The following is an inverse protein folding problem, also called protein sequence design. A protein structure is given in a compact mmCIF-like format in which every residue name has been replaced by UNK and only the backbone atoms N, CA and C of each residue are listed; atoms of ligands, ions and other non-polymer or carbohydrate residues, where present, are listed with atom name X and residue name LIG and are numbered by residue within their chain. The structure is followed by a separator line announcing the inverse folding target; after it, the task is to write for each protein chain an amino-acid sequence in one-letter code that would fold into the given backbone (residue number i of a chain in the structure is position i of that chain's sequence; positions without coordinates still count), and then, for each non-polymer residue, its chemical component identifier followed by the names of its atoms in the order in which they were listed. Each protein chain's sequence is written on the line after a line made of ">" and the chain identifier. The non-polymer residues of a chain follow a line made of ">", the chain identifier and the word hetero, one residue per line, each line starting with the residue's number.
data_IF_209065525219
#
_entry.id   IF_209065525219
#
_cell.length_a   1.000
_cell.length_b   1.000
_cell.length_c   1.000
_cell.angle_alpha   90.00
_cell.angle_beta   90.00
_cell.angle_gamma   90.00
#
_symmetry.space_group_name_H-M   'P 1'
#
loop_
_entity.id
_entity.type
_entity.pdbx_description
1 polymer ?
#
# COMPACT_ATOMS: atom_id res chain seq x y z
N UNK A 1 -62.10 74.38 6.98
CA UNK A 1 -60.24 74.33 6.58
C UNK A 1 -59.74 73.90 7.10
N UNK A 2 -59.39 72.52 7.38
CA UNK A 2 -58.88 71.82 8.12
C UNK A 2 -56.90 71.20 7.53
N UNK A 3 -55.68 71.78 7.67
CA UNK A 3 -54.69 71.22 7.04
C UNK A 3 -54.76 69.48 8.34
N UNK A 4 -54.16 69.04 7.56
CA UNK A 4 -54.01 67.43 7.84
C UNK A 4 -52.12 67.41 7.55
N UNK A 5 -51.15 67.60 8.38
CA UNK A 5 -50.23 66.94 8.45
C UNK A 5 -49.64 65.55 8.36
N UNK A 6 -49.15 65.28 7.75
CA UNK A 6 -48.85 63.45 7.53
C UNK A 6 -47.42 63.38 7.95
N UNK A 7 -47.08 62.26 8.81
CA UNK A 7 -46.20 62.29 9.61
C UNK A 7 -45.69 60.88 8.99
N UNK A 8 -44.41 61.37 8.10
CA UNK A 8 -43.76 60.13 7.42
C UNK A 8 -42.53 59.35 8.71
N UNK A 9 -42.76 58.26 8.74
CA UNK A 9 -42.36 57.93 9.81
C UNK A 9 -41.39 56.47 8.48
N UNK A 10 -39.72 56.88 8.77
CA UNK A 10 -38.57 56.24 8.49
C UNK A 10 -38.59 54.99 9.33
N UNK A 11 -38.36 53.58 8.80
CA UNK A 11 -38.26 52.57 9.56
C UNK A 11 -36.82 52.12 8.97
N UNK A 12 -35.66 52.43 10.00
CA UNK A 12 -34.85 51.51 9.80
C UNK A 12 -34.66 50.33 9.92
N UNK A 13 -34.26 49.63 9.10
CA UNK A 13 -34.17 47.66 8.77
C UNK A 13 -32.50 47.63 9.25
N UNK A 14 -32.56 47.62 10.30
CA UNK A 14 -31.45 47.15 10.95
C UNK A 14 -30.75 45.47 10.45
N UNK A 15 -29.92 45.44 9.25
CA UNK A 15 -29.36 44.50 8.93
C UNK A 15 -28.22 43.83 9.99
N UNK A 16 -28.89 42.51 10.10
CA UNK A 16 -28.06 41.67 11.00
C UNK A 16 -27.15 41.11 10.72
N UNK A 17 -25.96 40.97 11.24
CA UNK A 17 -24.34 40.80 10.55
C UNK A 17 -24.78 39.40 9.98
N UNK A 18 -24.61 38.78 8.84
CA UNK A 18 -24.46 37.74 8.26
C UNK A 18 -23.48 36.97 9.04
N UNK A 19 -23.77 35.66 9.74
CA UNK A 19 -23.12 35.07 9.78
C UNK A 19 -21.76 34.08 8.95
N UNK A 20 -21.00 34.26 8.45
CA UNK A 20 -19.89 33.81 7.96
C UNK A 20 -19.62 32.44 8.27
N UNK A 21 -20.48 31.43 8.16
CA UNK A 21 -20.15 29.88 8.46
C UNK A 21 -18.59 30.08 8.03
N UNK A 22 -17.50 30.17 9.09
CA UNK A 22 -16.19 29.61 8.81
C UNK A 22 -16.33 28.23 7.92
N UNK A 23 -15.74 27.89 7.06
CA UNK A 23 -15.53 26.81 6.15
C UNK A 23 -14.57 25.92 6.96
N UNK A 24 -14.95 25.26 7.90
CA UNK A 24 -13.84 24.00 8.35
C UNK A 24 -12.78 24.04 7.88
N UNK A 25 -11.58 24.11 8.11
CA UNK A 25 -10.75 24.12 7.43
C UNK A 25 -10.58 22.07 6.76
N UNK A 26 -9.81 22.16 5.93
CA UNK A 26 -9.86 20.84 5.53
C UNK A 26 -8.82 19.90 6.80
N UNK A 27 -9.14 18.89 6.87
CA UNK A 27 -7.62 18.10 7.86
C UNK A 27 -6.57 18.04 7.35
N UNK A 28 -5.37 18.44 7.93
CA UNK A 28 -4.20 18.33 7.55
C UNK A 28 -3.85 16.47 6.82
N UNK A 29 -3.13 17.03 5.68
CA UNK A 29 -2.51 15.61 4.96
C UNK A 29 -1.66 15.08 6.23
N UNK A 30 -2.15 13.42 6.40
CA UNK A 30 -1.21 12.60 7.12
C UNK A 30 -0.68 11.33 6.38
N UNK A 31 0.10 11.04 6.62
CA UNK A 31 0.23 9.38 6.53
C UNK A 31 0.09 8.30 8.00
N UNK A 32 0.11 6.68 7.29
CA UNK A 32 -0.05 6.09 8.45
C UNK A 32 0.41 4.52 7.62
N UNK A 33 1.69 4.90 9.10
CA UNK A 33 2.72 3.90 9.10
C UNK A 33 2.04 2.16 9.81
N UNK A 34 2.23 0.77 9.07
CA UNK A 34 1.89 0.19 10.47
C UNK A 34 3.53 -0.10 10.93
N UNK A 35 3.86 -0.71 12.13
CA UNK A 35 4.65 -1.00 12.75
C UNK A 35 4.78 -2.48 13.42
N UNK A 36 4.88 -3.30 12.32
CA UNK A 36 4.92 -4.49 12.64
C UNK A 36 5.01 -5.60 14.28
N UNK A 37 6.22 -4.90 14.56
CA UNK A 37 6.13 -5.07 16.53
C UNK A 37 5.78 -3.36 17.28
N UNK A 38 4.51 -2.98 16.73
CA UNK A 38 3.68 -1.79 17.53
C UNK A 38 2.66 -1.45 17.00
N UNK A 39 2.27 -0.18 16.87
CA UNK A 39 0.88 0.16 16.50
C UNK A 39 1.46 1.02 14.84
N UNK A 40 0.19 1.51 14.33
CA UNK A 40 -0.11 2.03 13.46
C UNK A 40 0.87 3.83 14.13
N UNK A 41 1.43 4.39 13.50
CA UNK A 41 2.29 6.21 13.39
C UNK A 41 1.29 6.42 12.66
N UNK A 42 0.84 7.50 12.64
CA UNK A 42 0.19 8.77 12.37
C UNK A 42 1.27 9.80 12.66
N UNK A 43 1.51 10.07 10.63
CA UNK A 43 2.46 11.51 10.51
C UNK A 43 2.39 12.74 9.91
N UNK A 44 2.19 13.49 10.18
CA UNK A 44 1.61 14.70 9.48
C UNK A 44 2.71 14.93 8.45
N UNK A 45 1.84 15.31 6.95
CA UNK A 45 2.74 15.46 5.76
C UNK A 45 3.15 16.86 5.99
N UNK A 46 2.95 17.81 6.61
CA UNK A 46 3.62 19.56 6.45
C UNK A 46 4.87 19.41 7.07
N UNK A 47 4.22 19.01 8.41
CA UNK A 47 5.97 18.49 9.42
C UNK A 47 6.84 17.89 9.53
N UNK A 48 6.40 16.70 8.60
CA UNK A 48 6.73 15.18 9.00
C UNK A 48 7.74 14.73 10.38
N UNK A 49 6.18 15.45 11.13
CA UNK A 49 7.17 14.92 12.67
C UNK A 49 5.76 13.59 12.81
N UNK A 50 5.84 12.45 13.68
CA UNK A 50 4.92 11.39 14.15
C UNK A 50 3.99 12.40 15.46
N UNK A 51 2.63 12.66 14.86
CA UNK A 51 1.83 13.25 16.21
C UNK A 51 0.49 12.26 17.01
N UNK A 52 0.56 11.04 16.58
CA UNK A 52 -0.15 10.58 17.33
C UNK A 52 0.85 9.03 16.84
N UNK A 53 -0.28 8.17 17.74
CA UNK A 53 -0.21 6.37 17.50
C UNK A 53 -1.94 6.32 17.24
N UNK A 54 -2.14 4.79 16.71
CA UNK A 54 -3.49 3.90 16.69
C UNK A 54 -2.94 2.59 17.36
N UNK A 55 -3.46 3.02 18.36
CA UNK A 55 -3.23 0.89 19.60
C UNK A 55 -3.62 0.00 18.64
N UNK A 56 -3.33 -1.02 18.38
CA UNK A 56 -3.65 -2.51 18.18
C UNK A 56 -3.41 -3.05 18.52
N UNK A 57 -2.73 -3.47 19.83
CA UNK A 57 -3.03 -3.94 21.10
C UNK A 57 -1.93 -5.37 20.71
N UNK A 58 -0.68 -5.02 20.19
CA UNK A 58 -0.12 -6.38 19.78
C UNK A 58 -0.30 -7.66 18.91
N UNK A 59 -0.81 -6.81 17.50
CA UNK A 59 -1.87 -7.40 16.84
C UNK A 59 -0.73 -8.04 15.25
N UNK A 60 0.32 -7.31 15.13
CA UNK A 60 1.17 -7.30 14.38
C UNK A 60 1.13 -6.51 13.02
N UNK A 61 0.39 -5.49 13.54
CA UNK A 61 0.22 -4.81 11.75
C UNK A 61 1.43 -4.89 10.26
N UNK A 62 1.02 -4.97 9.58
CA UNK A 62 1.65 -5.01 8.30
C UNK A 62 0.64 -4.43 7.17
N UNK A 63 -0.02 -5.10 5.85
CA UNK A 63 -0.64 -4.54 5.51
C UNK A 63 -1.54 -3.07 5.71
N UNK A 64 -1.34 -1.89 5.00
CA UNK A 64 -2.78 -1.18 5.46
C UNK A 64 -2.97 -0.43 4.44
N UNK A 65 -4.17 0.40 3.97
CA UNK A 65 -4.84 0.61 3.24
C UNK A 65 -6.07 2.13 3.81
N UNK A 66 -6.02 3.01 2.97
CA UNK A 66 -7.34 3.77 3.01
C UNK A 66 -8.46 3.81 2.27
N UNK A 67 -9.47 3.72 2.68
CA UNK A 67 -10.95 4.21 1.95
C UNK A 67 -10.87 4.90 0.81
N UNK A 68 -11.52 5.61 -0.17
CA UNK A 68 -11.48 6.49 -1.15
C UNK A 68 -11.87 7.66 -0.43
N UNK A 69 -13.13 7.44 0.43
CA UNK A 69 -13.64 8.74 0.92
C UNK A 69 -13.24 9.02 2.40
N UNK A 70 -11.62 8.17 2.42
CA UNK A 70 -10.88 8.74 4.04
C UNK A 70 -11.38 8.70 5.33
N UNK A 71 -12.51 7.47 4.99
CA UNK A 71 -13.32 7.64 6.10
C UNK A 71 -12.52 6.70 7.46
N UNK A 72 -12.25 5.57 6.50
CA UNK A 72 -11.60 4.27 7.55
C UNK A 72 -10.13 4.11 6.63
N UNK A 73 -9.12 3.73 7.99
CA UNK A 73 -8.23 2.48 7.63
C UNK A 73 -8.66 0.99 8.10
N UNK A 74 -7.70 0.32 7.01
CA UNK A 74 -7.37 -0.76 7.31
C UNK A 74 -6.33 -1.31 7.36
N UNK A 75 -6.34 -2.26 8.27
CA UNK A 75 -4.54 -2.94 8.52
C UNK A 75 -4.84 -4.73 8.85
N UNK A 76 -4.08 -4.91 8.01
CA UNK A 76 -3.73 -6.54 8.72
C UNK A 76 -3.05 -6.72 9.50
N UNK A 77 -3.15 -7.62 10.39
CA UNK A 77 -2.46 -8.19 11.65
C UNK A 77 -2.32 -9.31 11.31
N UNK A 78 -1.16 -9.59 11.42
CA UNK A 78 -0.45 -10.57 11.42
C UNK A 78 -0.36 -11.87 12.54
N UNK A 79 -0.33 -11.44 13.84
CA UNK A 79 -0.75 -11.72 14.74
C UNK A 79 -1.65 -12.39 15.14
N UNK A 80 -2.35 -11.57 15.11
CA UNK A 80 -3.89 -12.04 15.45
C UNK A 80 -4.98 -12.45 14.49
N UNK A 81 -4.67 -12.29 12.80
CA UNK A 81 -5.05 -13.29 12.10
C UNK A 81 -6.61 -12.39 11.51
N UNK A 82 -6.42 -11.34 11.76
CA UNK A 82 -7.76 -10.26 11.73
C UNK A 82 -7.17 -9.21 10.52
N UNK A 83 -8.32 -8.24 10.24
CA UNK A 83 -8.33 -6.68 9.32
C UNK A 83 -8.96 -6.19 10.30
N UNK A 84 -8.34 -5.40 11.05
CA UNK A 84 -8.75 -3.78 12.05
C UNK A 84 -9.07 -3.04 10.74
N UNK A 85 -10.44 -2.68 11.10
CA UNK A 85 -11.35 -1.65 10.31
C UNK A 85 -11.43 -0.29 11.60
N UNK A 86 -10.90 0.61 11.35
CA UNK A 86 -10.71 1.85 12.02
C UNK A 86 -11.43 3.15 11.75
N UNK A 87 -12.03 3.95 12.65
CA UNK A 87 -12.17 5.45 11.95
C UNK A 87 -10.83 6.14 12.06
N UNK A 88 -10.64 6.78 10.80
CA UNK A 88 -9.13 7.29 10.19
C UNK A 88 -9.21 9.13 10.96
N UNK A 89 -10.29 9.18 11.30
CA UNK A 89 -9.87 10.86 12.11
C UNK A 89 -9.76 10.59 13.68
N UNK A 90 -10.73 9.51 14.18
CA UNK A 90 -10.65 9.17 15.71
C UNK A 90 -9.93 8.14 16.02
N UNK A 91 -9.08 7.05 15.13
CA UNK A 91 -8.36 6.57 15.57
C UNK A 91 -8.77 5.53 16.58
N UNK A 92 -10.29 5.12 16.33
CA UNK A 92 -10.29 4.05 17.04
C UNK A 92 -10.93 2.78 16.21
N UNK A 93 -10.59 1.76 16.57
CA UNK A 93 -10.76 -0.02 16.18
C UNK A 93 -12.58 0.13 16.31
N UNK A 94 -12.82 0.18 14.41
CA UNK A 94 -14.54 0.29 14.45
C UNK A 94 -14.95 -1.55 14.80
N UNK A 95 -14.24 -2.13 13.80
CA UNK A 95 -14.40 -3.83 14.20
C UNK A 95 -13.03 -4.28 13.93
N UNK A 96 -13.24 -5.57 14.07
CA UNK A 96 -12.06 -6.56 13.67
C UNK A 96 -12.66 -7.80 12.70
N UNK A 97 -12.25 -7.93 11.48
CA UNK A 97 -12.68 -8.65 10.56
C UNK A 97 -11.51 -10.32 10.59
N UNK A 98 -12.16 -11.32 11.19
CA UNK A 98 -11.38 -12.10 11.49
C UNK A 98 -10.86 -12.97 9.72
N UNK A 99 -9.81 -13.26 9.79
CA UNK A 99 -9.08 -13.03 8.09
C UNK A 99 -8.80 -14.53 8.21
N UNK A 100 -7.65 -15.41 9.18
CA UNK A 100 -6.96 -16.52 8.80
C UNK A 100 -5.49 -16.74 9.40
N UNK A 101 -5.19 -16.56 9.06
CA UNK A 101 -3.74 -17.11 9.71
C UNK A 101 -2.50 -16.29 8.64
N UNK A 102 -1.73 -15.55 9.29
CA UNK A 102 -0.49 -15.03 8.71
C UNK A 102 -1.13 -13.59 7.62
N UNK A 103 -2.05 -12.79 7.95
CA UNK A 103 -2.56 -12.37 6.97
C UNK A 103 -1.50 -11.11 6.90
N UNK A 104 -1.26 -10.60 5.37
CA UNK A 104 0.23 -9.79 5.03
C UNK A 104 0.07 -8.41 4.06
N UNK A 105 -0.99 -8.76 3.02
CA UNK A 105 -0.98 -7.61 1.87
C UNK A 105 -2.14 -7.15 2.25
N UNK A 106 -2.86 -5.45 1.84
CA UNK A 106 -4.22 -5.01 2.03
C UNK A 106 -4.25 -4.31 0.62
N UNK A 107 -5.13 -4.48 -0.51
CA UNK A 107 -5.73 -3.14 -1.44
C UNK A 107 -6.69 -3.01 -1.04
N UNK A 108 -7.28 -1.35 -0.72
CA UNK A 108 -8.54 -1.30 -0.99
C UNK A 108 -9.01 -0.56 -2.23
N UNK A 109 -10.47 -1.12 -2.53
CA UNK A 109 -11.12 -0.51 -3.94
C UNK A 109 -12.86 -0.30 -3.57
N UNK A 110 -12.95 0.56 -3.76
CA UNK A 110 -14.99 0.77 -3.09
C UNK A 110 -14.66 0.64 -1.90
N UNK A 111 -15.19 0.45 -1.55
CA UNK A 111 -15.61 -0.54 -0.04
C UNK A 111 -15.07 -1.98 0.16
N UNK A 112 -14.69 -2.53 -0.12
CA UNK A 112 -14.15 -3.75 -0.46
C UNK A 112 -12.40 -3.89 0.00
N UNK A 113 -12.24 -4.42 0.93
CA UNK A 113 -10.53 -5.02 1.06
C UNK A 113 -10.14 -6.43 0.68
N UNK A 114 -9.18 -6.51 -0.38
CA UNK A 114 -8.40 -7.68 -0.18
C UNK A 114 -7.13 -7.76 -0.08
N UNK A 115 -7.34 -9.18 1.21
CA UNK A 115 -6.43 -8.92 1.83
C UNK A 115 -5.13 -10.62 1.41
N UNK A 116 -4.22 -10.59 1.08
CA UNK A 116 -3.56 -11.57 1.30
C UNK A 116 -3.27 -12.91 2.64
N UNK A 117 -3.65 -13.89 2.87
CA UNK A 117 -3.24 -14.54 4.12
C UNK A 117 -2.56 -15.82 3.48
N UNK A 118 -2.02 -16.59 4.44
CA UNK A 118 -1.04 -17.74 4.16
C UNK A 118 -1.06 -18.27 5.40
N UNK A 119 -1.90 -19.37 5.19
CA UNK A 119 -2.69 -20.14 6.17
C UNK A 119 -1.11 -21.37 6.55
N UNK A 120 -0.31 -21.51 5.54
CA UNK A 120 0.73 -22.66 5.91
C UNK A 120 2.46 -21.76 5.88
N UNK A 121 2.10 -20.72 6.35
CA UNK A 121 3.61 -19.95 6.37
C UNK A 121 3.64 -20.12 7.84
N UNK A 122 5.74 -20.09 7.97
CA UNK A 122 6.03 -20.30 9.05
C UNK A 122 6.75 -19.11 9.39
N UNK A 123 6.12 -18.10 10.35
CA UNK A 123 6.75 -16.69 10.37
C UNK A 123 8.09 -16.61 10.32
N UNK A 124 8.82 -15.39 9.78
CA UNK A 124 10.16 -14.69 10.08
C UNK A 124 10.29 -14.87 8.16
N UNK A 125 11.70 -13.89 8.29
CA UNK A 125 11.87 -13.11 7.59
C UNK A 125 12.40 -14.77 6.44
N UNK A 126 12.69 -14.54 4.72
CA UNK A 126 12.90 -15.69 4.34
C UNK A 126 14.49 -16.16 4.43
N UNK A 127 14.68 -17.39 4.56
CA UNK A 127 15.94 -18.04 4.54
C UNK A 127 16.69 -17.40 2.81
N UNK A 128 17.75 -17.52 3.22
CA UNK A 128 18.83 -16.90 2.12
C UNK A 128 18.77 -17.92 0.62
N UNK A 129 18.30 -17.83 -0.08
CA UNK A 129 18.16 -18.84 -1.31
C UNK A 129 19.27 -19.52 -1.39
N UNK A 130 18.99 -21.04 -1.46
CA UNK A 130 20.36 -21.93 -1.49
C UNK A 130 21.02 -22.18 -0.40
N UNK A 131 20.86 -21.42 0.54
CA UNK A 131 21.25 -22.19 2.42
C UNK A 131 20.60 -23.33 2.76
N UNK A 132 21.05 -23.67 3.71
CA UNK A 132 21.00 -25.35 4.39
C UNK A 132 19.18 -25.23 5.03
N UNK A 133 19.07 -24.00 5.59
CA UNK A 133 17.39 -23.62 6.00
C UNK A 133 16.48 -23.24 4.84
N UNK A 134 16.94 -23.15 3.55
CA UNK A 134 16.10 -22.93 2.58
C UNK A 134 15.98 -24.14 2.16
N UNK A 135 16.70 -24.79 1.37
CA UNK A 135 16.64 -26.23 1.60
C UNK A 135 15.93 -27.06 2.61
N UNK A 136 16.04 -26.96 3.70
CA UNK A 136 15.15 -28.01 4.33
C UNK A 136 13.71 -27.38 4.41
N UNK A 137 13.14 -26.34 4.28
CA UNK A 137 12.28 -25.12 3.88
C UNK A 137 11.60 -26.10 2.96
N UNK A 138 12.55 -25.92 1.98
CA UNK A 138 11.96 -26.44 0.36
C UNK A 138 11.56 -28.20 0.95
N UNK A 139 12.14 -28.78 1.53
CA UNK A 139 11.79 -30.10 1.56
C UNK A 139 10.73 -30.56 2.79
N UNK A 140 10.30 -29.74 3.49
CA UNK A 140 9.28 -30.02 4.85
C UNK A 140 8.18 -29.17 3.78
N UNK A 141 8.04 -28.46 2.71
CA UNK A 141 7.12 -28.19 1.69
C UNK A 141 6.80 -29.42 1.27
N UNK A 142 7.79 -30.18 0.56
CA UNK A 142 7.43 -31.22 -0.69
C UNK A 142 6.27 -32.28 -0.09
N UNK A 143 6.78 -32.18 1.31
CA UNK A 143 6.16 -33.29 2.53
C UNK A 143 4.83 -32.66 3.08
N UNK A 144 4.87 -31.91 3.36
CA UNK A 144 3.60 -31.49 3.35
C UNK A 144 2.51 -30.70 2.37
N UNK A 145 1.01 -31.43 2.84
CA UNK A 145 0.00 -31.10 1.65
C UNK A 145 -0.13 -29.24 1.76
N UNK A 146 0.37 -28.80 1.81
CA UNK A 146 0.54 -26.96 2.30
C UNK A 146 -0.76 -27.00 1.28
N UNK A 147 -1.78 -26.04 2.45
CA UNK A 147 -2.66 -25.15 1.88
C UNK A 147 -2.04 -23.83 0.89
N UNK A 148 -2.67 -23.40 -0.28
CA UNK A 148 -2.18 -22.42 -0.52
C UNK A 148 -2.64 -20.75 -0.20
N UNK A 149 -1.85 -19.73 -0.31
CA UNK A 149 -2.73 -18.59 -0.08
C UNK A 149 -3.66 -18.17 -0.62
N UNK A 150 -4.56 -17.77 0.19
CA UNK A 150 -6.01 -17.37 -0.28
C UNK A 150 -5.65 -15.67 -0.15
N UNK A 151 -6.81 -15.00 -0.74
CA UNK A 151 -6.80 -13.30 -1.07
C UNK A 151 -8.44 -13.25 -0.60
N UNK A 152 -9.00 -12.90 1.11
CA UNK A 152 -10.00 -12.98 1.81
C UNK A 152 -10.63 -11.36 0.84
N UNK A 153 -12.15 -11.86 0.38
CA UNK A 153 -12.42 -9.75 -0.30
C UNK A 153 -13.58 -10.05 0.84
N UNK A 154 -13.25 -8.64 1.79
CA UNK A 154 -13.79 -8.39 2.91
C UNK A 154 -14.62 -7.20 2.43
N UNK A 155 -15.97 -7.10 2.46
CA UNK A 155 -17.16 -5.96 2.16
C UNK A 155 -16.77 -5.32 4.11
N UNK A 156 -16.23 -3.95 3.34
CA UNK A 156 -15.50 -3.19 5.15
C UNK A 156 -17.23 -2.07 5.30
N UNK A 157 -18.37 -2.46 4.50
CA UNK A 157 -19.74 -1.79 5.33
C UNK A 157 -20.15 -2.98 6.22
N UNK A 158 -20.43 -4.12 5.58
CA UNK A 158 -21.34 -5.42 6.52
C UNK A 158 -20.09 -5.80 7.69
N UNK A 159 -18.25 -5.45 7.49
CA UNK A 159 -17.84 -5.48 8.27
C UNK A 159 -17.66 -7.20 8.33
N UNK A 160 -17.49 -8.08 7.16
CA UNK A 160 -17.30 -9.53 7.38
C UNK A 160 -16.54 -10.21 6.06
N UNK A 161 -15.89 -11.09 5.69
CA UNK A 161 -15.61 -11.76 4.80
C UNK A 161 -16.44 -12.31 3.71
N UNK A 162 -16.55 -11.85 2.46
CA UNK A 162 -17.79 -12.32 1.73
C UNK A 162 -17.17 -13.24 0.44
N UNK A 163 -16.04 -13.69 0.41
CA UNK A 163 -15.21 -14.43 -0.14
C UNK A 163 -14.06 -14.78 -0.28
N UNK A 164 -13.39 -15.88 -0.68
CA UNK A 164 -11.87 -16.06 -0.90
C UNK A 164 -11.76 -16.18 -1.95
N UNK A 165 -10.48 -16.07 -2.76
CA UNK A 165 -9.54 -16.12 -4.23
C UNK A 165 -8.29 -17.09 -3.66
N UNK A 166 -8.64 -18.55 -4.12
CA UNK A 166 -7.07 -19.02 -4.62
C UNK A 166 -6.42 -18.48 -5.20
N UNK A 167 -5.34 -18.21 -4.14
CA UNK A 167 -4.07 -17.58 -4.54
C UNK A 167 -3.09 -19.38 -4.88
N UNK A 168 -1.43 -18.51 -5.08
CA UNK A 168 -0.43 -19.79 -5.23
C UNK A 168 0.12 -19.79 -3.77
N UNK A 169 1.23 -20.37 -3.77
CA UNK A 169 2.05 -20.48 -2.44
C UNK A 169 2.67 -19.36 -2.68
N UNK A 170 2.45 -18.27 -0.69
CA UNK A 170 3.03 -17.32 -0.07
C UNK A 170 2.89 -16.08 -1.32
N UNK A 171 1.90 -16.10 -1.38
CA UNK A 171 0.47 -14.33 -2.05
C UNK A 171 1.49 -13.56 -1.63
N UNK A 172 2.13 -12.42 -2.24
CA UNK A 172 2.15 -11.13 -1.52
C UNK A 172 1.56 -9.86 -2.16
N UNK A 173 2.07 -9.28 -3.43
CA UNK A 173 1.79 -8.17 -4.05
C UNK A 173 0.09 -8.85 -4.73
N UNK A 174 -0.73 -7.58 -4.70
CA UNK A 174 -1.69 -7.46 -4.88
C UNK A 174 -2.12 -6.24 -5.86
N UNK A 175 -2.86 -6.44 -6.89
CA UNK A 175 -3.34 -5.19 -7.93
C UNK A 175 -4.21 -5.97 -9.10
N UNK A 176 -4.80 -4.71 -9.37
CA UNK A 176 -6.33 -4.45 -10.06
C UNK A 176 -6.10 -4.11 -11.73
N UNK A 177 -6.34 -5.36 -12.46
CA UNK A 177 -6.66 -4.69 -14.00
C UNK A 177 -7.11 -3.16 -14.26
N UNK A 178 -6.98 -2.71 -15.04
CA UNK A 178 -7.37 -1.12 -15.45
C UNK A 178 -8.79 -1.06 -15.65
N UNK A 179 -9.44 -2.45 -16.23
CA UNK A 179 -10.78 -2.12 -16.16
C UNK A 179 -11.54 -2.85 -14.42
N UNK A 180 -10.98 -3.04 -13.80
CA UNK A 180 -11.48 -4.07 -12.67
C UNK A 180 -11.99 -5.08 -12.66
N UNK A 181 -12.18 -5.45 -13.46
CA UNK A 181 -12.16 -6.88 -14.37
C UNK A 181 -11.57 -8.27 -13.02
N UNK A 182 -10.15 -8.05 -13.01
CA UNK A 182 -9.34 -8.59 -12.95
C UNK A 182 -8.32 -8.56 -11.48
N UNK A 183 -7.67 -9.61 -10.66
CA UNK A 183 -6.84 -9.19 -9.62
C UNK A 183 -6.05 -9.92 -9.77
N UNK A 184 -4.61 -9.24 -10.09
CA UNK A 184 -3.27 -9.46 -9.93
C UNK A 184 -2.43 -10.09 -9.00
N UNK A 185 -2.04 -11.40 -8.48
CA UNK A 185 -1.38 -11.72 -7.39
C UNK A 185 0.10 -12.47 -7.85
N UNK A 186 1.00 -11.85 -7.20
CA UNK A 186 2.45 -12.74 -7.15
C UNK A 186 2.43 -13.56 -5.82
N UNK A 187 2.72 -14.72 -6.30
CA UNK A 187 3.40 -16.00 -5.40
C UNK A 187 4.64 -15.88 -5.83
N UNK A 188 4.87 -16.14 -4.24
CA UNK A 188 6.58 -16.17 -4.71
C UNK A 188 7.28 -17.72 -4.52
N UNK A 189 6.28 -18.48 -3.45
CA UNK A 189 6.89 -19.72 -4.03
C UNK A 189 6.63 -20.62 -4.84
N UNK A 190 5.81 -20.30 -5.36
CA UNK A 190 4.94 -20.56 -6.94
C UNK A 190 6.12 -20.14 -8.31
N UNK A 191 6.72 -19.08 -8.01
CA UNK A 191 7.79 -18.14 -8.80
C UNK A 191 6.94 -17.72 -10.19
N UNK A 192 5.37 -17.06 -9.64
CA UNK A 192 4.81 -16.51 -10.72
C UNK A 192 3.62 -15.82 -10.55
N UNK A 193 3.24 -14.88 -11.76
CA UNK A 193 1.98 -13.86 -11.46
C UNK A 193 0.97 -14.60 -11.57
N UNK A 194 0.04 -14.52 -10.97
CA UNK A 194 -1.41 -15.53 -11.45
C UNK A 194 -2.69 -14.07 -11.70
N UNK A 195 -3.68 -14.43 -12.56
CA UNK A 195 -4.23 -13.40 -12.64
C UNK A 195 -5.56 -14.07 -12.51
N UNK A 196 -6.49 -13.31 -11.42
CA UNK A 196 -8.01 -14.31 -11.31
C UNK A 196 -9.39 -12.92 -12.06
N UNK A 197 -9.94 -13.57 -12.14
CA UNK A 197 -11.36 -12.77 -12.08
C UNK A 197 -12.16 -12.11 -10.79
N UNK A 198 -12.15 -10.90 -10.78
CA UNK A 198 -12.19 -10.47 -9.51
C UNK A 198 -13.75 -11.08 -8.95
N UNK A 199 -15.35 -11.16 -9.75
CA UNK A 199 -16.14 -11.73 -9.06
C UNK A 199 -16.17 -13.31 -8.74
N UNK A 200 -16.09 -14.10 -9.42
CA UNK A 200 -16.06 -15.43 -9.66
C UNK A 200 -14.36 -16.17 -9.00
N UNK A 201 -13.51 -15.32 -8.91
CA UNK A 201 -12.22 -16.32 -8.48
C UNK A 201 -11.87 -16.83 -9.10
N UNK A 202 -12.13 -17.09 -10.16
CA UNK A 202 -11.61 -18.32 -11.13
C UNK A 202 -10.16 -17.77 -11.95
N UNK A 203 -9.16 -18.51 -11.74
CA UNK A 203 -8.07 -18.62 -12.33
C UNK A 203 -7.69 -18.18 -14.12
N UNK A 204 -7.63 -16.86 -14.54
CA UNK A 204 -7.57 -16.72 -16.01
C UNK A 204 -6.29 -16.71 -16.47
N UNK A 205 -5.53 -16.40 -15.52
CA UNK A 205 -3.87 -16.64 -16.41
C UNK A 205 -2.34 -17.18 -15.31
N UNK A 206 -1.52 -17.68 -15.97
CA UNK A 206 -0.31 -17.37 -15.35
C UNK A 206 0.86 -17.45 -15.61
N UNK A 207 1.42 -16.59 -15.40
CA UNK A 207 2.52 -16.00 -15.85
C UNK A 207 3.73 -16.57 -15.16
N UNK A 208 4.65 -17.12 -15.45
CA UNK A 208 5.87 -17.78 -14.95
C UNK A 208 6.86 -16.44 -14.83
N UNK A 209 7.65 -16.30 -13.83
CA UNK A 209 9.00 -15.75 -13.70
C UNK A 209 9.93 -16.91 -13.48
N UNK A 210 10.07 -17.88 -13.23
CA UNK A 210 11.23 -18.91 -13.26
C UNK A 210 12.40 -17.98 -13.99
N UNK A 211 12.34 -17.82 -15.04
CA UNK A 211 13.48 -17.43 -16.59
C UNK A 211 14.08 -15.93 -15.78
N UNK A 212 13.29 -15.25 -15.24
CA UNK A 212 13.34 -13.65 -14.24
C UNK A 212 14.31 -13.53 -12.50
N UNK A 213 13.99 -14.87 -12.10
CA UNK A 213 14.36 -14.77 -10.63
C UNK A 213 13.57 -15.95 -9.81
N UNK A 214 13.56 -15.79 -8.40
CA UNK A 214 12.55 -16.06 -7.68
C UNK A 214 12.34 -15.32 -6.97
N UNK A 215 11.13 -15.37 -6.20
CA UNK A 215 9.99 -14.64 -5.23
C UNK A 215 9.68 -13.20 -5.65
N UNK A 216 8.67 -13.40 -7.04
CA UNK A 216 8.17 -12.17 -6.97
C UNK A 216 7.16 -11.42 -6.28
N UNK A 217 7.41 -9.94 -5.79
CA UNK A 217 6.93 -9.51 -4.81
C UNK A 217 5.83 -8.32 -4.70
N UNK A 218 6.23 -7.15 -5.09
CA UNK A 218 5.48 -6.28 -5.29
C UNK A 218 5.10 -6.19 -7.09
N UNK A 219 3.80 -5.59 -7.30
CA UNK A 219 3.41 -5.63 -8.61
C UNK A 219 2.23 -4.16 -8.82
N UNK A 220 2.70 -3.59 -9.71
CA UNK A 220 1.72 -1.95 -10.13
C UNK A 220 1.57 -2.15 -11.37
N UNK A 221 0.31 -1.74 -11.68
CA UNK A 221 -0.01 -0.93 -13.02
C UNK A 221 0.15 0.47 -13.21
N UNK A 222 0.54 0.28 -14.07
CA UNK A 222 0.98 2.03 -15.09
C UNK A 222 -0.31 2.83 -14.74
N UNK A 223 -0.07 4.43 -14.96
CA UNK A 223 -1.32 5.41 -14.46
C UNK A 223 -2.28 5.16 -15.86
N UNK A 224 -1.94 4.54 -16.77
CA UNK A 224 -2.62 5.02 -17.98
C UNK A 224 -3.24 3.28 -18.31
N UNK A 225 -2.69 2.29 -17.45
CA UNK A 225 -3.75 1.03 -17.43
C UNK A 225 -2.99 0.33 -18.49
N UNK A 226 -1.89 0.69 -19.26
CA UNK A 226 -1.18 -0.51 -20.71
C UNK A 226 -0.03 -1.05 -20.36
N UNK A 227 0.26 -1.06 -18.97
CA UNK A 227 0.93 -2.14 -18.18
C UNK A 227 1.53 -2.46 -17.31
N UNK A 228 2.15 -3.27 -16.73
CA UNK A 228 1.96 -3.78 -15.06
C UNK A 228 3.82 -4.46 -15.04
N UNK A 229 4.14 -3.75 -13.74
CA UNK A 229 5.86 -3.96 -13.17
C UNK A 229 5.45 -5.23 -12.09
N UNK A 230 5.94 -6.29 -12.36
CA UNK A 230 6.36 -6.85 -10.97
C UNK A 230 8.04 -6.86 -10.31
N UNK A 231 8.27 -6.94 -9.49
CA UNK A 231 9.62 -6.90 -8.55
C UNK A 231 9.45 -8.04 -8.50
N UNK A 232 10.99 -8.49 -8.96
CA UNK A 232 11.76 -10.13 -8.60
C UNK A 232 12.48 -10.09 -7.72
N UNK A 233 12.08 -10.06 -6.21
CA UNK A 233 13.38 -9.89 -5.38
C UNK A 233 14.72 -10.78 -5.13
N UNK A 234 14.98 -11.82 -5.60
CA UNK A 234 16.20 -12.57 -5.86
C UNK A 234 16.77 -12.68 -6.98
N UNK A 235 16.18 -12.15 -8.37
CA UNK A 235 15.95 -11.90 -9.42
C UNK A 235 16.89 -10.91 -9.63
N UNK A 236 17.03 -9.84 -8.93
CA UNK A 236 17.00 -8.11 -8.87
C UNK A 236 16.73 -7.65 -10.10
N UNK A 237 15.79 -7.70 -10.35
CA UNK A 237 15.15 -7.60 -11.68
C UNK A 237 13.37 -7.26 -11.62
N UNK A 238 12.81 -6.46 -12.52
CA UNK A 238 11.38 -6.03 -13.04
C UNK A 238 11.28 -6.97 -14.03
N UNK A 239 10.13 -7.37 -13.92
CA UNK A 239 8.85 -7.72 -14.93
C UNK A 239 8.22 -6.71 -15.31
N UNK A 240 8.40 -6.39 -16.75
CA UNK A 240 7.02 -5.42 -17.19
C UNK A 240 6.27 -6.40 -17.87
N UNK A 241 4.84 -6.26 -17.97
CA UNK A 241 4.01 -6.90 -18.88
C UNK A 241 2.98 -5.78 -19.30
N UNK A 242 2.88 -6.31 -20.73
CA UNK A 242 1.37 -5.72 -21.09
C UNK A 242 -0.04 -5.63 -20.39
N UNK A 243 -0.79 -4.54 -21.61
CA UNK A 243 -2.73 -4.54 -20.08
C UNK A 243 -3.23 -6.16 -20.76
N UNK A 244 -2.75 -7.34 -21.60
CA UNK A 244 -2.87 -8.10 -21.69
C UNK A 244 -2.26 -9.41 -20.90
N UNK A 245 -1.62 -8.88 -19.66
CA UNK A 245 -0.59 -9.57 -18.68
C UNK A 245 0.52 -10.61 -19.89
N UNK A 246 0.81 -10.06 -20.92
CA UNK A 246 2.04 -10.66 -21.96
C UNK A 246 3.38 -10.17 -20.92
N UNK A 247 4.81 -10.95 -21.11
CA UNK A 247 5.63 -10.57 -21.09
C UNK A 247 6.31 -9.52 -22.12
N UNK A 248 6.73 -8.50 -21.62
CA UNK A 248 7.26 -7.56 -22.88
C UNK A 248 8.66 -7.27 -22.33
N UNK A 249 9.25 -7.02 -21.43
CA UNK A 249 10.13 -7.03 -20.99
C UNK A 249 10.76 -7.07 -19.43
N UNK A 250 12.25 -7.53 -18.99
CA UNK A 250 13.25 -7.18 -18.33
C UNK A 250 13.77 -6.11 -17.54
N UNK A 251 13.68 -5.79 -16.83
CA UNK A 251 14.88 -4.18 -16.12
C UNK A 251 15.47 -4.79 -14.87
N UNK A 252 16.55 -4.32 -15.29
CA UNK A 252 17.98 -4.66 -14.29
C UNK A 252 17.69 -3.56 -13.07
N UNK A 253 18.03 -4.15 -11.79
CA UNK A 253 18.04 -3.48 -10.83
C UNK A 253 19.14 -3.43 -9.59
N UNK A 254 18.98 -2.60 -8.81
CA UNK A 254 19.57 -3.15 -7.19
C UNK A 254 19.68 -4.21 -6.31
N UNK A 255 20.11 -4.40 -5.57
CA UNK A 255 19.92 -5.68 -4.49
C UNK A 255 18.29 -5.47 -4.42
N UNK A 256 17.63 -7.03 -4.04
CA UNK A 256 16.59 -7.03 -3.78
C UNK A 256 15.03 -6.07 -4.19
N UNK A 257 14.84 -5.77 -4.96
CA UNK A 257 13.59 -4.95 -5.46
C UNK A 257 12.50 -5.50 -4.52
N UNK A 258 11.57 -4.54 -4.02
CA UNK A 258 10.20 -4.80 -3.17
C UNK A 258 9.40 -3.99 -3.72
N UNK A 259 8.97 -3.37 -2.76
CA UNK A 259 8.03 -2.11 -3.12
C UNK A 259 7.88 -1.44 -4.67
N UNK A 260 7.00 -1.25 -5.31
CA UNK A 260 6.85 0.08 -6.61
C UNK A 260 6.12 0.32 -6.85
N UNK A 261 6.07 1.53 -7.11
CA UNK A 261 5.07 2.51 -7.93
C UNK A 261 5.73 3.93 -8.83
N UNK A 262 4.20 3.93 -9.89
CA UNK A 262 4.32 4.68 -10.29
C UNK A 262 4.86 6.18 -9.75
N UNK A 263 4.87 7.56 -10.45
CA UNK A 263 4.49 8.24 -10.68
C UNK A 263 3.11 8.45 -11.18
N UNK A 264 2.76 10.09 -10.45
CA UNK A 264 1.00 10.14 -11.04
C UNK A 264 1.10 9.85 -12.46
N UNK A 265 1.67 10.89 -13.24
CA UNK A 265 1.94 10.80 -14.39
C UNK A 265 2.69 9.65 -15.35
N UNK A 266 3.06 8.40 -14.73
CA UNK A 266 3.54 7.46 -15.24
C UNK A 266 5.14 7.60 -15.80
N UNK A 267 5.59 8.95 -15.74
CA UNK A 267 6.89 9.11 -16.29
C UNK A 267 8.06 8.21 -15.49
N UNK A 268 8.19 7.82 -14.62
CA UNK A 268 9.25 7.32 -13.37
C UNK A 268 8.44 6.19 -12.81
N UNK A 269 9.30 5.21 -12.32
CA UNK A 269 8.82 4.05 -12.00
C UNK A 269 9.86 4.55 -10.76
N UNK A 270 9.32 4.17 -9.28
CA UNK A 270 10.33 3.85 -8.30
C UNK A 270 10.35 2.56 -7.70
N UNK A 271 11.53 1.95 -7.05
CA UNK A 271 11.15 1.25 -6.54
C UNK A 271 12.43 1.21 -5.33
N UNK A 272 11.95 0.44 -4.51
CA UNK A 272 12.50 0.12 -2.58
C UNK A 272 13.59 -1.25 -3.10
N UNK A 273 14.54 -1.35 -2.67
CA UNK A 273 15.65 -1.96 -2.60
C UNK A 273 15.84 -2.25 -1.61
N UNK A 274 15.18 -3.47 -0.49
CA UNK A 274 15.26 -3.95 0.30
C UNK A 274 16.36 -4.09 1.12
N UNK A 275 17.39 -4.92 0.14
CA UNK A 275 19.17 -4.66 0.62
C UNK A 275 19.48 -4.00 0.19
N UNK A 276 19.59 -3.03 -0.93
CA UNK A 276 19.99 -2.14 -1.35
C UNK A 276 19.87 -0.48 -1.26
N UNK A 277 19.31 -0.81 -0.05
CA UNK A 277 19.58 0.19 1.17
C UNK A 277 18.84 1.52 0.35
N UNK A 278 18.16 1.59 -0.79
CA UNK A 278 18.06 2.57 -1.77
C UNK A 278 16.62 3.01 -2.38
N UNK A 279 16.14 3.70 -2.46
CA UNK A 279 14.69 3.91 -3.39
C UNK A 279 15.72 4.38 -4.54
N UNK A 280 15.21 3.46 -5.50
CA UNK A 280 15.96 3.15 -7.29
C UNK A 280 14.89 3.65 -8.25
N UNK A 281 15.48 4.61 -9.11
CA UNK A 281 14.45 5.32 -10.30
C UNK A 281 14.46 5.16 -11.57
N UNK A 282 13.37 4.44 -12.32
CA UNK A 282 13.89 4.67 -14.07
C UNK A 282 12.96 5.56 -14.44
N UNK A 283 13.18 5.55 -15.63
CA UNK A 283 12.27 6.23 -16.85
C UNK A 283 11.79 5.59 -17.55
N UNK A 284 10.48 5.50 -17.51
CA UNK A 284 9.26 4.40 -18.15
C UNK A 284 9.07 4.24 -19.39
N UNK A 285 9.87 5.48 -20.34
CA UNK A 285 10.48 4.86 -21.92
C UNK A 285 11.91 4.61 -22.38
N UNK A 286 12.42 4.88 -21.64
CA UNK A 286 13.90 4.07 -21.93
C UNK A 286 14.33 2.99 -21.18
N UNK A 287 13.77 2.95 -19.71
CA UNK A 287 13.86 1.75 -18.54
C UNK A 287 15.33 1.89 -18.20
N UNK A 288 16.25 2.87 -18.64
CA UNK A 288 17.27 3.69 -17.69
C UNK A 288 16.84 4.19 -16.52
N UNK A 289 18.09 3.95 -15.17
CA UNK A 289 17.82 4.42 -14.25
C UNK A 289 18.31 6.18 -14.35
N UNK A 290 17.47 6.91 -13.81
CA UNK A 290 17.69 8.55 -13.81
C UNK A 290 17.58 8.64 -12.44
N UNK A 291 17.80 7.95 -11.47
CA UNK A 291 18.02 8.51 -9.89
C UNK A 291 18.48 7.32 -9.02
N UNK A 292 18.94 7.53 -7.92
CA UNK A 292 18.94 6.45 -6.42
C UNK A 292 19.26 7.19 -5.39
N UNK A 293 18.49 7.19 -4.20
CA UNK A 293 18.43 7.63 -2.68
C UNK A 293 18.73 7.07 -1.95
N UNK A 294 19.72 6.70 -1.33
CA UNK A 294 20.34 6.26 0.01
C UNK A 294 18.57 6.19 1.40
N UNK A 295 18.23 5.27 2.16
CA UNK A 295 17.54 5.20 2.75
C UNK A 295 17.73 4.36 3.91
N UNK A 296 17.13 3.48 4.82
CA UNK A 296 17.24 2.96 5.63
C UNK A 296 17.68 1.39 5.44
N UNK A 297 17.52 0.21 6.04
CA UNK A 297 17.94 -1.01 6.32
C UNK A 297 16.38 -1.70 5.95
N UNK A 298 16.28 -2.60 4.67
CA UNK A 298 15.15 -3.33 4.54
C UNK A 298 14.31 -2.66 4.26
N UNK A 299 13.70 -1.17 3.61
CA UNK A 299 12.84 -0.89 3.20
C UNK A 299 12.17 -1.73 2.10
N UNK A 300 10.27 -1.27 2.90
CA UNK A 300 9.66 -2.37 2.04
C UNK A 300 8.63 -1.41 1.27
N UNK A 301 7.99 -0.66 1.92
CA UNK A 301 6.52 -0.14 1.52
C UNK A 301 6.98 1.48 1.45
N UNK A 302 6.76 2.49 0.48
CA UNK A 302 6.65 3.76 0.22
C UNK A 302 5.31 4.52 -0.16
N UNK A 303 5.18 5.56 0.19
CA UNK A 303 4.01 6.32 -0.08
C UNK A 303 4.63 8.12 -0.82
N UNK A 304 4.16 8.39 -2.17
CA UNK A 304 4.53 9.93 -1.92
C UNK A 304 3.17 10.87 -0.98
N UNK A 305 3.78 12.03 -0.80
CA UNK A 305 2.59 12.92 -0.35
C UNK A 305 2.19 13.66 -1.52
N UNK A 306 0.64 13.85 -0.89
CA UNK A 306 -0.31 14.50 -1.73
C UNK A 306 -0.13 15.57 -3.24
N UNK A 307 0.81 16.31 -2.88
CA UNK A 307 1.64 16.85 -3.42
C UNK A 307 2.76 16.74 -4.43
N UNK A 308 2.97 15.77 -4.31
CA UNK A 308 3.76 14.40 -5.32
C UNK A 308 5.25 15.51 -4.86
N UNK A 309 5.32 15.97 -3.87
CA UNK A 309 6.99 16.37 -3.62
C UNK A 309 7.79 15.89 -2.76
N UNK A 310 7.65 14.54 -2.04
CA UNK A 310 8.29 14.11 -0.91
C UNK A 310 7.56 12.60 -1.41
N UNK A 311 8.69 11.57 -0.94
CA UNK A 311 8.43 10.28 -0.51
C UNK A 311 8.66 10.10 0.53
N UNK A 312 7.70 8.86 1.30
CA UNK A 312 8.09 8.31 2.83
C UNK A 312 8.16 6.52 2.70
N UNK A 313 9.28 6.68 2.88
CA UNK A 313 9.61 5.35 2.85
C UNK A 313 10.10 4.49 4.43
N UNK A 314 9.27 3.50 4.52
CA UNK A 314 9.19 2.33 5.79
C UNK A 314 10.40 1.62 5.68
N UNK A 315 11.09 2.23 6.51
CA UNK A 315 12.41 1.30 6.40
C UNK A 315 12.72 0.25 7.77
N UNK A 316 12.76 -0.95 7.93
CA UNK A 316 11.53 -1.80 9.10
C UNK A 316 13.29 -2.38 9.67
N UNK A 317 13.89 -2.67 9.25
CA UNK A 317 15.07 -3.14 10.28
C UNK A 317 16.25 -1.88 10.51
N UNK A 318 16.00 -1.05 10.30
CA UNK A 318 16.44 0.51 10.99
C UNK A 318 15.43 1.40 11.63
N UNK A 319 14.36 0.86 11.75
CA UNK A 319 13.56 1.25 13.10
C UNK A 319 12.66 2.55 12.27
N UNK A 320 12.86 3.25 11.11
CA UNK A 320 12.64 4.55 10.50
C UNK A 320 11.65 4.72 9.60
N UNK A 321 11.12 5.98 9.29
CA UNK A 321 10.66 6.58 8.27
C UNK A 321 11.36 7.32 7.68
N UNK A 322 11.78 7.27 6.37
CA UNK A 322 12.94 8.20 5.69
C UNK A 322 11.74 9.30 4.71
N UNK A 323 12.30 10.49 4.79
CA UNK A 323 11.57 11.14 4.22
C UNK A 323 12.43 11.76 2.93
N UNK A 324 12.10 12.00 1.60
CA UNK A 324 13.15 12.34 0.67
C UNK A 324 12.05 13.66 -0.15
N UNK A 325 12.43 13.97 -0.83
CA UNK A 325 12.60 15.01 -1.75
C UNK A 325 12.32 14.80 -3.12
N UNK A 326 11.35 14.28 -3.40
CA UNK A 326 11.28 13.45 -4.95
C UNK A 326 11.76 13.98 -6.41
N UNK A 327 11.81 15.50 -5.66
CA UNK A 327 12.54 16.10 -7.24
C UNK A 327 14.44 16.42 -6.98
N UNK A 328 14.55 16.55 -5.68
CA UNK A 328 15.74 17.00 -5.55
C UNK A 328 16.64 15.67 -5.14
N UNK A 329 15.71 14.35 -5.54
CA UNK A 329 16.16 13.25 -4.76
C UNK A 329 17.40 12.87 -3.52
N UNK A 330 17.27 13.33 -2.84
CA UNK A 330 17.56 13.21 -1.53
C UNK A 330 17.00 13.27 0.02
N UNK A 331 17.36 12.78 0.62
CA UNK A 331 16.51 12.42 1.98
C UNK A 331 16.72 13.90 2.83
N UNK A 332 15.66 14.34 3.35
CA UNK A 332 15.22 15.84 3.67
C UNK A 332 14.72 15.47 5.47
N UNK A 333 14.03 14.65 5.68
CA UNK A 333 14.37 13.75 7.12
C UNK A 333 14.56 12.45 7.74
N UNK A 334 14.55 11.89 8.59
CA UNK A 334 14.41 10.59 9.28
C UNK A 334 13.66 10.61 10.40
N UNK A 335 12.20 10.10 10.54
CA UNK A 335 11.56 9.64 11.71
C UNK A 335 12.23 8.23 12.27
N UNK A 336 13.04 8.70 13.51
CA UNK A 336 13.32 6.88 14.14
C UNK A 336 12.08 6.81 15.22
N UNK A 337 12.96 5.69 15.71
CA UNK A 337 12.05 5.08 17.15
C UNK A 337 10.37 4.43 16.08
N UNK A 338 10.56 3.79 15.32
CA UNK A 338 9.18 2.72 14.55
C UNK A 338 9.66 1.63 15.32
N UNK A 339 8.73 0.74 15.35
CA UNK A 339 8.95 -0.51 15.82
C UNK A 339 9.10 -1.73 14.66
N UNK A 340 9.78 -1.50 13.55
CA UNK A 340 9.54 -2.52 12.26
C UNK A 340 8.31 -1.84 11.37
N UNK A 341 8.61 -0.81 10.59
CA UNK A 341 7.68 0.11 10.23
C UNK A 341 7.60 -0.90 8.83
N UNK A 342 6.34 -1.55 8.10
CA UNK A 342 6.47 -2.21 7.33
C UNK A 342 5.39 -1.51 5.92
N UNK A 343 4.25 -1.28 6.45
CA UNK A 343 3.26 -0.20 5.37
C UNK A 343 2.97 1.02 5.89
N UNK A 344 3.02 1.77 4.51
CA UNK A 344 2.54 3.30 4.93
C UNK A 344 1.40 3.80 3.61
N UNK A 345 0.33 4.31 3.82
CA UNK A 345 -0.29 5.10 2.76
C UNK A 345 -0.24 6.15 3.77
N UNK A 346 -0.99 7.25 2.56
CA UNK A 346 -1.19 8.88 2.69
C UNK A 346 -2.56 8.98 2.44
N UNK A 347 -3.35 10.07 3.29
CA UNK A 347 -4.34 10.55 2.95
C UNK A 347 -4.18 11.94 3.35
N UNK A 348 -4.81 12.96 2.24
CA UNK A 348 -5.88 12.50 1.28
C UNK A 348 -4.78 11.64 -0.16
N UNK A 349 -5.52 10.48 -0.45
CA UNK A 349 -4.55 9.78 -1.25
C UNK A 349 -3.86 10.05 -2.07
N UNK A 350 -2.72 9.12 -2.51
CA UNK A 350 -1.45 9.21 -3.05
C UNK A 350 -1.15 8.24 -3.84
N UNK A 351 -0.29 8.04 -5.12
CA UNK A 351 0.41 7.27 -5.06
C UNK A 351 1.64 6.30 -4.18
N UNK A 352 1.45 5.28 -4.30
CA UNK A 352 2.27 4.56 -3.27
C UNK A 352 2.22 3.02 -3.56
N UNK A 353 3.10 2.52 -2.77
CA UNK A 353 3.41 0.95 -2.97
C UNK A 353 2.58 -0.05 -2.67
N UNK A 354 1.65 0.66 -1.87
CA UNK A 354 0.36 -0.03 -1.24
C UNK A 354 -1.17 0.64 -1.52
N UNK A 355 -1.07 1.77 -2.32
CA UNK A 355 -1.87 3.21 -2.44
C UNK A 355 -2.49 1.96 -4.07
N UNK A 356 -3.86 1.98 -4.28
CA UNK A 356 -4.76 2.29 -5.53
C UNK A 356 -5.39 3.53 -6.12
N UNK A 357 -4.70 4.26 -6.50
CA UNK A 357 -5.18 5.71 -6.61
C UNK A 357 -6.17 5.63 -7.08
N UNK A 358 -6.61 5.05 -8.60
CA UNK A 358 -7.01 5.10 -10.15
C UNK A 358 -8.40 4.74 -9.75
N UNK A 359 -9.15 4.77 -8.46
CA UNK A 359 -10.14 3.85 -7.82
C UNK A 359 -11.05 5.22 -7.09
#
# INVERSE_FOLDING_TARGET
>A
MLCLLGISGCSQEQDAPSEQSEAAAAPAPMAYVSNQNGNVTVVDLTTFEAVSEISLEERGPRGIGVTGDGKMLVVANRESGDLAVIDRLGGQIIRNVPIGKNPEFVRVRGSRAFVSFEPAAVGGPPPEPGSEEAKALAKQREDDDEEPAKIAVVDLNEGKVIREITGGMETEGIEFSADGSKILVTNEADENVTVHDIESGELVKTISTVEHGNRPRGIKMSPDGQMYVASIEYGNHLVVLDNEFNFVREVATGNVPYGLTFNRDGSRLYVALARGEAIQVFDTKTWEEVGQVETGKRCWHFTFTPDDRHILVACGRSDEVVVIDANEMKVVKRISDKKLPWGIVAYPRSVGSLDAPWQ
#
